data_IF_613506880640
#
_entry.id   IF_613506880640
#
_cell.length_a   1.000
_cell.length_b   1.000
_cell.length_c   1.000
_cell.angle_alpha   90.00
_cell.angle_beta   90.00
_cell.angle_gamma   90.00
#
_symmetry.space_group_name_H-M   'P 1'
#
loop_
_entity.id
_entity.type
_entity.pdbx_description
1 polymer ?
#
# COMPACT_ATOMS: atom_id res chain seq x y z
N UNK A 1 -1.37 20.03 -14.38
CA UNK A 1 -0.62 21.24 -15.46
C UNK A 1 0.33 22.09 -15.15
N UNK A 2 0.93 22.30 -13.62
CA UNK A 2 1.95 23.44 -13.43
C UNK A 2 3.80 22.42 -13.33
N UNK A 3 3.56 21.22 -13.87
CA UNK A 3 4.80 20.31 -13.24
C UNK A 3 5.60 20.64 -14.54
N UNK A 4 4.94 20.64 -16.30
CA UNK A 4 5.45 20.93 -17.45
C UNK A 4 6.39 21.90 -17.26
N UNK A 5 6.04 22.80 -16.99
CA UNK A 5 6.58 24.34 -16.64
C UNK A 5 7.97 24.33 -16.41
N UNK A 6 8.38 24.08 -15.42
CA UNK A 6 9.70 23.28 -14.79
C UNK A 6 10.67 22.93 -15.19
N UNK A 7 10.62 21.99 -16.08
CA UNK A 7 11.46 20.50 -16.80
C UNK A 7 11.81 21.67 -17.82
N UNK A 8 11.57 22.60 -19.01
CA UNK A 8 11.72 23.36 -19.93
C UNK A 8 12.72 24.45 -19.58
N UNK A 9 12.59 25.19 -18.04
CA UNK A 9 13.66 26.11 -17.65
C UNK A 9 14.85 25.47 -16.97
N UNK A 10 15.29 24.23 -17.34
CA UNK A 10 16.79 23.92 -16.63
C UNK A 10 17.41 23.31 -18.34
N UNK A 11 16.52 22.69 -19.27
CA UNK A 11 17.37 22.26 -20.48
C UNK A 11 17.62 23.70 -21.15
N UNK A 12 16.42 24.76 -21.26
CA UNK A 12 16.94 25.78 -21.50
C UNK A 12 17.81 26.55 -21.37
N UNK A 13 18.22 26.34 -19.77
CA UNK A 13 19.61 27.07 -19.46
C UNK A 13 20.72 26.60 -19.90
N UNK A 14 20.06 25.30 -19.90
CA UNK A 14 21.62 24.98 -20.35
C UNK A 14 22.11 24.52 -21.90
N UNK A 15 21.02 24.76 -22.54
CA UNK A 15 21.64 24.99 -23.69
C UNK A 15 21.51 26.58 -23.86
N UNK A 16 20.95 27.68 -23.32
CA UNK A 16 21.68 28.83 -23.23
C UNK A 16 23.11 29.04 -23.16
N UNK A 17 23.40 28.36 -21.85
CA UNK A 17 24.79 28.63 -21.29
C UNK A 17 25.74 27.72 -22.72
N UNK A 18 25.38 27.04 -22.83
CA UNK A 18 26.16 26.12 -24.23
C UNK A 18 26.54 27.03 -25.69
N UNK A 19 25.38 27.88 -25.65
CA UNK A 19 25.13 28.73 -27.06
C UNK A 19 25.88 29.84 -26.79
N UNK A 20 25.92 30.36 -25.50
CA UNK A 20 26.42 31.56 -24.93
C UNK A 20 27.82 31.38 -25.03
N UNK A 21 28.94 30.30 -24.47
CA UNK A 21 30.06 29.76 -24.48
C UNK A 21 30.72 29.84 -26.02
N UNK A 22 29.43 28.74 -26.52
CA UNK A 22 30.01 29.04 -28.30
C UNK A 22 30.10 29.99 -28.81
N UNK A 23 29.46 30.96 -28.49
CA UNK A 23 29.20 32.44 -28.95
C UNK A 23 30.93 33.39 -28.70
N UNK A 24 31.09 33.21 -27.39
CA UNK A 24 32.19 33.59 -26.96
C UNK A 24 33.52 32.98 -27.53
N UNK A 25 33.64 31.92 -27.93
CA UNK A 25 34.36 31.75 -27.79
C UNK A 25 34.93 31.33 -29.61
N UNK A 26 33.83 31.36 -30.35
CA UNK A 26 34.16 32.01 -31.88
C UNK A 26 34.22 33.42 -31.96
N UNK A 27 33.99 34.35 -31.14
CA UNK A 27 34.31 35.70 -31.43
C UNK A 27 36.07 36.09 -31.10
N UNK A 28 36.08 34.91 -30.02
CA UNK A 28 37.72 34.94 -29.08
C UNK A 28 38.74 34.60 -30.68
N UNK A 29 38.25 33.08 -31.16
CA UNK A 29 39.23 32.75 -32.34
C UNK A 29 38.91 33.68 -33.93
N UNK A 30 37.67 34.24 -33.55
CA UNK A 30 38.06 35.45 -35.45
C UNK A 30 39.14 36.40 -35.05
N UNK A 31 39.20 37.20 -33.45
CA UNK A 31 39.80 38.01 -32.90
C UNK A 31 41.34 37.26 -33.31
N UNK A 32 42.02 36.06 -32.66
CA UNK A 32 43.06 35.49 -32.40
C UNK A 32 43.24 35.08 -33.98
N UNK A 33 42.52 34.59 -34.43
CA UNK A 33 42.55 33.90 -36.04
C UNK A 33 43.28 35.33 -37.00
N UNK A 34 42.40 36.42 -36.64
CA UNK A 34 42.78 37.29 -37.57
C UNK A 34 44.15 38.18 -37.30
N UNK A 35 44.35 38.10 -36.18
CA UNK A 35 46.13 38.44 -35.41
C UNK A 35 47.06 37.49 -35.58
N UNK A 36 47.06 36.07 -35.79
CA UNK A 36 47.62 34.87 -36.34
C UNK A 36 48.01 35.53 -37.82
N UNK A 37 46.93 35.40 -38.51
CA UNK A 37 46.99 35.33 -39.77
C UNK A 37 47.94 36.54 -40.57
N UNK A 38 47.95 37.66 -40.05
CA UNK A 38 48.22 39.33 -40.23
C UNK A 38 49.96 39.17 -39.78
N UNK A 39 50.18 38.77 -38.47
CA UNK A 39 51.57 38.77 -37.78
C UNK A 39 52.29 37.79 -37.81
N UNK A 40 51.86 36.57 -38.14
CA UNK A 40 52.60 35.34 -37.67
C UNK A 40 52.77 34.64 -38.73
N UNK A 41 51.29 34.31 -40.05
CA UNK A 41 51.21 33.20 -41.26
C UNK A 41 52.11 33.98 -42.25
N UNK A 42 51.66 35.32 -42.27
CA UNK A 42 52.66 36.06 -43.42
C UNK A 42 54.02 36.07 -43.32
N UNK A 43 54.42 36.15 -41.74
CA UNK A 43 55.84 36.08 -41.40
C UNK A 43 56.24 34.73 -42.08
N UNK A 44 55.82 34.30 -41.63
CA UNK A 44 56.61 32.31 -41.36
C UNK A 44 55.94 32.13 -43.04
N UNK A 45 55.14 32.10 -43.52
CA UNK A 45 55.26 32.02 -44.74
C UNK A 45 56.18 32.51 -45.70
N UNK A 46 56.67 33.98 -45.80
CA UNK A 46 57.84 34.56 -46.26
C UNK A 46 59.30 34.12 -45.75
N UNK A 47 59.64 33.24 -44.60
CA UNK A 47 60.72 33.03 -43.78
C UNK A 47 60.71 31.56 -44.59
N UNK A 48 59.77 30.99 -44.16
CA UNK A 48 59.91 29.52 -44.83
C UNK A 48 60.45 29.44 -46.93
N UNK A 49 60.07 30.57 -47.23
CA UNK A 49 59.79 30.53 -48.37
C UNK A 49 61.64 31.18 -48.88
N UNK A 50 62.05 32.08 -48.28
CA UNK A 50 63.51 32.53 -48.11
C UNK A 50 64.59 31.44 -47.41
N UNK A 51 64.35 30.34 -46.52
CA UNK A 51 65.06 29.42 -45.94
C UNK A 51 65.27 28.36 -46.72
N UNK A 52 63.94 27.56 -47.39
CA UNK A 52 63.83 26.25 -47.90
C UNK A 52 63.88 26.45 -49.69
N UNK A 53 64.21 27.70 -50.24
CA UNK A 53 64.63 27.85 -51.67
C UNK A 53 63.03 27.33 -52.67
N UNK A 54 61.62 27.48 -51.44
CA UNK A 54 60.53 27.28 -52.81
C UNK A 54 60.53 28.13 -54.02
N UNK A 55 59.56 27.27 -54.70
CA UNK A 55 59.94 28.41 -56.21
C UNK A 55 58.40 28.87 -55.72
N UNK A 56 58.87 30.07 -56.33
CA UNK A 56 58.06 31.38 -56.40
C UNK A 56 56.32 30.92 -56.22
N UNK A 57 56.14 30.48 -57.03
CA UNK A 57 54.76 29.36 -57.73
C UNK A 57 54.05 29.06 -56.58
N UNK A 58 55.21 28.24 -55.45
CA UNK A 58 54.40 27.28 -54.59
C UNK A 58 54.19 28.40 -53.24
N UNK A 59 55.05 29.51 -52.85
CA UNK A 59 54.98 30.13 -52.35
C UNK A 59 53.79 31.34 -52.31
N UNK A 60 53.73 31.34 -53.98
CA UNK A 60 52.32 32.67 -54.03
C UNK A 60 51.26 31.70 -53.71
N UNK A 61 50.88 30.48 -53.88
CA UNK A 61 50.18 29.47 -54.07
C UNK A 61 49.34 29.25 -51.95
N UNK A 62 50.20 29.43 -51.51
CA UNK A 62 50.76 29.48 -49.90
C UNK A 62 49.78 30.78 -49.82
N UNK A 63 50.30 31.56 -50.40
CA UNK A 63 49.50 32.87 -49.95
C UNK A 63 48.39 33.07 -50.21
N UNK A 64 47.98 32.52 -52.03
CA UNK A 64 46.43 32.84 -51.98
C UNK A 64 46.14 31.58 -51.34
N UNK A 65 46.13 30.95 -50.58
CA UNK A 65 45.60 29.98 -49.62
C UNK A 65 45.16 30.73 -48.41
N UNK A 66 46.01 31.06 -47.91
CA UNK A 66 46.10 32.28 -46.63
C UNK A 66 45.33 33.42 -46.42
N UNK A 67 45.13 33.95 -48.50
CA UNK A 67 44.02 34.81 -48.34
C UNK A 67 42.60 34.83 -48.46
N UNK A 68 42.64 33.28 -49.05
CA UNK A 68 41.37 32.41 -49.05
C UNK A 68 40.67 32.19 -47.50
N UNK A 69 41.41 32.20 -46.77
CA UNK A 69 40.91 32.23 -44.94
C UNK A 69 41.12 30.50 -44.92
N UNK A 70 41.57 29.89 -45.73
CA UNK A 70 41.34 28.05 -46.19
C UNK A 70 41.75 27.64 -44.73
N UNK A 71 42.91 28.26 -44.38
CA UNK A 71 43.68 27.40 -43.22
C UNK A 71 42.51 28.05 -41.97
N UNK A 72 42.63 29.23 -41.45
CA UNK A 72 41.67 29.50 -40.56
C UNK A 72 40.37 28.76 -40.82
N UNK A 73 39.48 28.30 -41.46
CA UNK A 73 38.46 27.81 -41.53
C UNK A 73 38.95 26.06 -40.89
N UNK A 74 39.81 26.03 -41.31
CA UNK A 74 40.28 24.45 -41.11
C UNK A 74 40.34 24.46 -39.41
N UNK A 75 41.22 25.46 -38.96
CA UNK A 75 41.42 25.31 -37.50
C UNK A 75 40.45 26.02 -36.79
N UNK A 76 39.49 26.47 -37.09
CA UNK A 76 38.00 26.93 -36.51
C UNK A 76 37.28 25.95 -36.43
N UNK A 77 36.54 25.25 -37.40
CA UNK A 77 36.00 23.68 -37.44
C UNK A 77 36.72 22.79 -36.59
N UNK A 78 37.94 22.42 -36.58
CA UNK A 78 38.84 21.48 -35.51
C UNK A 78 38.58 21.79 -34.18
N UNK A 79 38.56 23.54 -34.06
CA UNK A 79 38.70 24.30 -32.34
C UNK A 79 37.19 23.73 -32.35
N UNK A 80 35.87 24.00 -32.82
CA UNK A 80 34.28 23.17 -32.41
C UNK A 80 34.43 21.82 -32.22
N UNK A 81 34.86 21.27 -32.97
CA UNK A 81 34.92 20.31 -33.11
C UNK A 81 35.22 19.38 -31.59
N UNK A 82 36.68 19.82 -30.96
CA UNK A 82 37.03 19.73 -30.02
C UNK A 82 35.79 20.31 -28.64
N UNK A 83 35.59 21.49 -28.36
CA UNK A 83 34.41 22.13 -27.96
C UNK A 83 33.39 20.80 -27.37
N UNK A 84 32.74 20.58 -28.54
CA UNK A 84 31.87 19.82 -28.66
C UNK A 84 31.96 18.32 -28.13
N UNK A 85 32.86 18.00 -28.81
CA UNK A 85 33.95 16.51 -27.97
C UNK A 85 33.76 17.05 -26.37
N UNK A 86 34.56 17.32 -25.96
CA UNK A 86 34.54 18.25 -24.47
C UNK A 86 33.44 18.07 -23.82
N UNK A 87 32.11 18.72 -24.27
CA UNK A 87 31.02 18.98 -23.97
C UNK A 87 29.82 17.74 -23.52
N UNK A 88 30.45 16.94 -24.68
CA UNK A 88 29.49 15.31 -24.84
C UNK A 88 30.49 14.81 -23.97
N UNK A 89 31.41 14.75 -23.85
CA UNK A 89 32.60 13.82 -22.10
C UNK A 89 32.02 14.56 -21.63
N UNK A 90 31.52 15.44 -20.89
CA UNK A 90 31.05 16.31 -19.74
C UNK A 90 29.52 15.62 -19.68
N UNK A 91 28.56 15.89 -20.74
CA UNK A 91 27.37 15.49 -20.40
C UNK A 91 26.84 13.63 -20.32
N UNK A 92 27.57 13.19 -21.18
CA UNK A 92 27.36 12.14 -21.06
C UNK A 92 27.99 11.35 -19.88
N UNK A 93 28.48 11.78 -19.08
CA UNK A 93 29.24 11.64 -17.29
C UNK A 93 27.68 11.64 -16.55
N UNK A 94 27.13 12.50 -16.74
CA UNK A 94 26.16 13.22 -16.30
C UNK A 94 24.82 11.78 -15.21
N UNK A 95 24.38 11.33 -16.65
CA UNK A 95 23.17 9.92 -16.07
C UNK A 95 24.15 9.41 -15.30
N UNK A 96 25.02 8.93 -15.12
CA UNK A 96 26.04 7.72 -14.44
C UNK A 96 25.84 8.45 -13.02
N UNK A 97 26.37 9.70 -12.79
CA UNK A 97 26.55 10.54 -11.37
C UNK A 97 24.91 10.22 -11.07
N UNK A 98 24.02 10.53 -11.55
CA UNK A 98 22.67 10.42 -11.16
C UNK A 98 22.26 9.20 -10.84
N UNK A 99 22.64 8.83 -11.57
CA UNK A 99 22.16 6.73 -11.40
C UNK A 99 23.13 6.61 -10.12
N UNK A 100 24.05 6.76 -10.23
CA UNK A 100 25.26 5.71 -8.56
C UNK A 100 24.40 6.66 -7.66
N UNK A 101 24.26 8.13 -7.37
CA UNK A 101 23.43 8.62 -6.07
C UNK A 101 22.27 7.99 -5.90
N UNK A 102 20.89 7.52 -7.18
CA UNK A 102 19.85 7.08 -6.79
C UNK A 102 20.35 5.24 -6.31
N UNK A 103 21.16 4.87 -6.63
CA UNK A 103 21.46 3.71 -6.36
C UNK A 103 22.13 3.53 -5.08
N UNK A 104 22.85 4.42 -4.52
CA UNK A 104 23.43 4.40 -3.59
C UNK A 104 22.52 5.04 -2.42
N UNK A 105 21.02 5.67 -2.56
CA UNK A 105 20.15 5.84 -1.42
C UNK A 105 19.52 4.62 -1.22
N UNK A 106 19.31 3.59 -1.98
CA UNK A 106 18.48 2.13 -2.09
C UNK A 106 19.46 1.61 -0.73
N UNK A 107 20.79 1.05 -1.35
CA UNK A 107 21.79 0.71 -0.58
C UNK A 107 22.07 0.97 0.37
N UNK A 108 21.86 2.27 1.06
CA UNK A 108 22.62 2.60 2.52
C UNK A 108 24.42 3.50 2.58
N UNK A 109 24.47 3.27 0.79
CA UNK A 109 26.07 3.54 0.95
C UNK A 109 25.94 5.17 0.25
N UNK A 110 25.34 5.94 0.84
CA UNK A 110 25.11 7.00 0.00
C UNK A 110 26.09 8.28 -0.06
N UNK A 111 26.54 8.44 -1.21
CA UNK A 111 27.60 9.43 -1.32
C UNK A 111 27.36 10.62 -2.38
N UNK A 112 27.31 11.89 -1.71
CA UNK A 112 26.56 12.95 -2.21
C UNK A 112 27.86 13.12 -4.05
N UNK A 113 26.60 13.46 -4.61
CA UNK A 113 27.51 13.71 -5.91
C UNK A 113 27.70 14.88 -6.46
N UNK A 114 28.81 15.61 -7.06
CA UNK A 114 29.38 16.71 -7.15
C UNK A 114 28.06 17.23 -8.52
N UNK A 115 27.16 17.28 -8.31
CA UNK A 115 26.46 18.08 -9.48
C UNK A 115 25.93 19.57 -9.28
N UNK A 116 25.91 19.93 -10.87
CA UNK A 116 25.39 21.12 -10.80
C UNK A 116 24.73 21.86 -10.00
N UNK A 117 24.47 23.12 -9.88
CA UNK A 117 23.84 23.93 -9.03
C UNK A 117 22.34 23.87 -9.36
N UNK A 118 22.01 23.82 -10.77
CA UNK A 118 20.56 23.79 -11.27
C UNK A 118 20.00 22.39 -10.70
N UNK A 119 20.98 21.11 -10.98
CA UNK A 119 20.35 19.94 -10.83
C UNK A 119 20.44 19.65 -9.73
N UNK A 120 21.47 20.11 -8.74
CA UNK A 120 21.35 19.49 -7.41
C UNK A 120 20.64 20.10 -6.71
N UNK A 121 19.26 21.09 -6.69
CA UNK A 121 18.29 21.21 -5.87
C UNK A 121 17.04 20.37 -6.67
N UNK A 122 17.00 20.00 -7.70
CA UNK A 122 16.09 18.72 -7.69
C UNK A 122 16.43 17.35 -7.56
N UNK A 123 17.67 17.31 -7.76
CA UNK A 123 18.17 16.27 -7.16
C UNK A 123 17.54 15.97 -5.23
N UNK A 124 18.22 16.48 -4.83
CA UNK A 124 17.87 17.04 -3.27
C UNK A 124 16.26 16.77 -3.16
N UNK A 125 15.31 17.41 -3.99
CA UNK A 125 14.13 17.10 -3.40
C UNK A 125 13.73 15.86 -3.82
N UNK A 126 14.12 15.00 -4.96
CA UNK A 126 13.83 13.35 -5.68
C UNK A 126 14.39 12.86 -3.95
N UNK A 127 15.84 12.75 -3.95
CA UNK A 127 16.28 12.03 -2.49
C UNK A 127 15.51 12.33 -1.19
N UNK A 128 15.05 13.71 -0.95
CA UNK A 128 14.36 13.89 0.33
C UNK A 128 12.62 12.95 -0.20
N UNK A 129 11.71 12.90 -0.93
CA UNK A 129 10.69 11.95 -1.56
C UNK A 129 10.98 10.94 -1.40
N UNK A 130 12.65 10.38 -2.16
CA UNK A 130 12.61 8.69 -1.67
C UNK A 130 12.55 8.14 -0.26
N UNK A 131 13.50 8.94 -0.06
CA UNK A 131 13.85 8.38 1.45
C UNK A 131 12.66 8.56 2.32
N UNK A 132 11.96 9.40 2.43
CA UNK A 132 10.59 9.60 2.89
C UNK A 132 9.57 8.39 2.75
N UNK A 133 9.74 8.26 1.17
CA UNK A 133 8.97 6.87 0.81
C UNK A 133 9.03 5.40 1.52
N UNK A 134 10.40 5.32 1.32
CA UNK A 134 11.38 4.17 2.01
C UNK A 134 10.75 4.02 3.26
N UNK A 135 11.13 5.29 4.10
CA UNK A 135 10.83 4.91 5.36
C UNK A 135 9.22 5.00 6.03
N UNK A 136 8.38 5.47 5.26
CA UNK A 136 6.89 4.98 5.17
C UNK A 136 6.61 3.70 4.81
N UNK A 137 7.36 3.23 4.24
CA UNK A 137 7.14 1.55 3.76
C UNK A 137 7.55 0.93 4.92
N UNK A 138 8.90 1.36 5.06
CA UNK A 138 9.54 0.45 6.35
C UNK A 138 9.01 0.75 7.67
N UNK A 139 8.10 1.90 8.10
CA UNK A 139 7.30 1.72 9.29
C UNK A 139 5.86 1.01 9.03
N UNK A 140 5.63 0.77 8.05
CA UNK A 140 4.19 -0.03 7.34
C UNK A 140 4.67 -1.38 7.61
N UNK A 141 5.93 -1.99 7.02
CA UNK A 141 5.84 -3.31 7.02
C UNK A 141 6.78 -3.76 8.59
N UNK A 142 7.12 -3.00 9.29
CA UNK A 142 7.30 -2.41 10.86
C UNK A 142 5.90 -3.02 11.94
N UNK A 143 5.01 -2.28 11.14
CA UNK A 143 3.61 -1.92 12.24
C UNK A 143 3.13 -3.29 11.66
N UNK A 144 2.72 -3.88 10.27
CA UNK A 144 2.31 -4.97 9.94
C UNK A 144 2.91 -6.20 10.62
N UNK A 145 4.14 -6.33 11.12
CA UNK A 145 4.83 -7.25 11.79
C UNK A 145 4.50 -7.40 13.35
N UNK A 146 4.37 -6.04 13.71
CA UNK A 146 3.89 -6.33 14.98
C UNK A 146 2.80 -6.33 15.55
N UNK A 147 1.99 -6.29 14.37
CA UNK A 147 0.50 -6.44 14.59
C UNK A 147 0.18 -8.00 14.21
N UNK A 148 1.29 -8.97 13.42
CA UNK A 148 1.48 -10.27 13.32
C UNK A 148 1.84 -10.69 14.57
N UNK A 149 2.70 -10.39 15.20
CA UNK A 149 3.14 -10.84 16.82
C UNK A 149 2.23 -10.54 17.36
N UNK A 150 1.65 -9.61 17.44
CA UNK A 150 0.47 -9.11 18.82
C UNK A 150 -0.53 -10.16 18.44
N UNK A 151 -0.58 -10.32 17.18
CA UNK A 151 -1.71 -11.47 17.19
C UNK A 151 -1.57 -12.48 17.99
N UNK A 152 -0.75 -13.34 17.79
CA UNK A 152 0.06 -14.57 17.62
C UNK A 152 -0.11 -14.96 19.52
N UNK A 153 0.54 -13.43 20.04
CA UNK A 153 0.62 -13.61 21.51
C UNK A 153 -0.72 -13.55 22.07
N UNK A 154 -1.68 -12.69 21.52
CA UNK A 154 -3.07 -12.58 21.93
C UNK A 154 -3.98 -14.04 21.72
N UNK A 155 -3.39 -14.51 20.80
CA UNK A 155 -4.29 -16.13 20.11
C UNK A 155 -3.59 -16.73 21.32
N UNK A 156 -2.59 -16.86 21.46
CA UNK A 156 -1.80 -18.23 22.51
C UNK A 156 -2.65 -17.84 24.23
N UNK A 157 -2.96 -16.70 24.47
CA UNK A 157 -3.34 -16.13 25.76
C UNK A 157 -5.04 -16.97 26.35
N UNK A 158 -5.52 -16.88 24.74
CA UNK A 158 -7.26 -16.98 24.74
C UNK A 158 -7.35 -18.20 24.63
N UNK A 159 -6.30 -19.30 23.89
CA UNK A 159 -6.32 -20.25 23.66
C UNK A 159 -5.74 -21.39 25.10
N UNK A 160 -5.11 -20.83 25.82
CA UNK A 160 -4.68 -21.07 27.36
C UNK A 160 -5.54 -21.16 28.12
N UNK A 161 -6.60 -20.44 27.92
CA UNK A 161 -7.52 -20.01 29.51
C UNK A 161 -8.51 -20.48 29.23
N UNK A 162 -9.36 -21.32 28.24
CA UNK A 162 -10.09 -22.46 28.13
C UNK A 162 -9.49 -23.59 27.89
N UNK A 163 -8.43 -23.92 27.57
CA UNK A 163 -7.25 -25.31 27.98
C UNK A 163 -7.26 -25.63 29.64
N UNK A 164 -6.65 -24.27 30.20
CA UNK A 164 -6.48 -24.89 31.36
C UNK A 164 -7.26 -25.37 32.30
N UNK A 165 -8.92 -24.65 32.11
CA UNK A 165 -9.83 -24.76 32.18
C UNK A 165 -10.61 -26.25 32.27
N UNK A 166 -10.13 -26.53 30.98
CA UNK A 166 -11.12 -27.97 30.17
C UNK A 166 -10.15 -29.52 31.58
N UNK A 167 -8.50 -28.77 31.75
CA UNK A 167 -7.71 -29.54 31.94
C UNK A 167 -7.52 -29.45 33.67
N UNK A 168 -8.14 -28.45 34.55
CA UNK A 168 -8.17 -28.56 35.42
C UNK A 168 -9.37 -29.06 35.87
N UNK A 169 -10.78 -29.19 35.30
CA UNK A 169 -12.18 -29.97 35.78
C UNK A 169 -11.77 -31.57 35.35
N UNK A 170 -11.10 -31.96 34.04
CA UNK A 170 -10.67 -33.13 33.95
C UNK A 170 -9.84 -33.51 35.16
N UNK A 171 -8.86 -32.99 35.68
CA UNK A 171 -8.38 -33.27 36.86
C UNK A 171 -9.00 -33.40 38.37
N UNK A 172 -9.93 -32.66 38.29
CA UNK A 172 -10.82 -32.55 39.26
C UNK A 172 -11.19 -34.23 38.96
N UNK A 173 -12.15 -34.27 38.29
CA UNK A 173 -12.93 -35.40 38.06
C UNK A 173 -12.21 -36.80 38.47
N UNK A 174 -10.81 -36.73 37.98
CA UNK A 174 -10.37 -38.04 38.00
C UNK A 174 -9.72 -38.12 39.45
N UNK A 175 -9.11 -37.02 39.99
CA UNK A 175 -8.85 -37.24 41.41
C UNK A 175 -9.85 -37.42 42.47
N UNK A 176 -11.20 -36.97 42.28
CA UNK A 176 -12.26 -37.25 43.13
C UNK A 176 -13.42 -38.11 42.24
N UNK A 177 -13.07 -39.37 42.55
CA UNK A 177 -14.61 -40.07 41.98
C UNK A 177 -15.31 -40.28 42.36
N UNK A 178 -15.38 -40.02 43.92
CA UNK A 178 -16.58 -39.83 45.32
C UNK A 178 -17.22 -39.21 45.27
N UNK A 179 -17.15 -38.18 44.19
CA UNK A 179 -18.26 -36.87 43.92
C UNK A 179 -19.65 -37.11 43.25
N UNK A 180 -20.42 -36.07 43.98
CA UNK A 180 -21.77 -36.46 43.78
C UNK A 180 -21.95 -36.47 42.35
N UNK A 181 -23.15 -37.28 41.88
CA UNK A 181 -23.44 -37.14 40.41
C UNK A 181 -23.79 -35.60 39.80
N UNK A 182 -24.73 -34.72 40.84
CA UNK A 182 -24.53 -33.35 39.93
C UNK A 182 -23.54 -32.91 39.99
N UNK A 183 -22.42 -32.67 40.88
CA UNK A 183 -21.00 -32.25 40.57
C UNK A 183 -20.45 -32.60 39.53
N UNK A 184 -20.45 -33.69 39.19
CA UNK A 184 -20.06 -34.44 38.16
C UNK A 184 -20.45 -34.06 36.71
N UNK A 185 -22.00 -33.72 36.82
CA UNK A 185 -22.48 -33.46 35.62
C UNK A 185 -22.45 -31.96 35.03
N UNK A 186 -22.25 -31.05 36.21
CA UNK A 186 -21.73 -29.88 36.26
C UNK A 186 -20.67 -29.81 35.89
N UNK A 187 -19.43 -30.48 35.90
CA UNK A 187 -17.96 -30.17 35.49
C UNK A 187 -17.93 -30.68 34.28
N UNK A 188 -18.81 -31.83 34.08
CA UNK A 188 -18.47 -32.12 32.50
C UNK A 188 -19.12 -30.92 31.52
N UNK A 189 -19.98 -30.53 31.90
CA UNK A 189 -21.00 -29.60 31.03
C UNK A 189 -20.05 -28.49 30.88
N UNK A 190 -19.21 -27.68 32.05
CA UNK A 190 -18.25 -26.51 31.77
C UNK A 190 -16.91 -27.14 31.08
N UNK A 191 -16.87 -28.51 31.00
CA UNK A 191 -15.54 -28.72 30.70
C UNK A 191 -15.91 -28.82 28.91
N UNK A 192 -17.32 -29.79 28.01
CA UNK A 192 -17.77 -29.90 27.25
C UNK A 192 -18.07 -28.45 26.51
N UNK A 193 -18.44 -27.01 27.54
CA UNK A 193 -18.61 -25.74 27.19
C UNK A 193 -17.11 -25.12 26.74
N UNK A 194 -16.10 -25.27 27.76
CA UNK A 194 -14.83 -24.92 27.26
C UNK A 194 -14.06 -26.09 26.18
N UNK A 195 -14.51 -26.87 25.76
CA UNK A 195 -14.03 -27.50 24.85
C UNK A 195 -14.69 -26.76 23.38
N UNK A 196 -15.85 -26.46 23.11
CA UNK A 196 -16.45 -26.00 22.09
C UNK A 196 -15.77 -24.19 21.96
N UNK A 197 -15.58 -23.76 22.73
CA UNK A 197 -14.99 -22.67 23.19
C UNK A 197 -13.60 -22.63 22.58
N UNK A 198 -12.82 -23.22 22.68
CA UNK A 198 -11.75 -23.59 22.17
C UNK A 198 -11.78 -24.01 21.12
N UNK A 199 -12.75 -25.31 20.54
CA UNK A 199 -12.62 -25.31 19.15
C UNK A 199 -12.88 -24.16 18.23
N UNK A 200 -13.97 -22.87 18.38
CA UNK A 200 -14.31 -22.23 18.13
C UNK A 200 -12.99 -21.21 17.41
N UNK A 201 -12.19 -20.70 19.19
CA UNK A 201 -11.13 -20.42 18.79
C UNK A 201 -10.38 -20.58 17.71
N UNK A 202 -9.91 -21.75 18.01
CA UNK A 202 -8.90 -22.50 16.61
C UNK A 202 -9.63 -22.14 15.18
N UNK A 203 -10.86 -22.50 15.01
CA UNK A 203 -11.19 -21.99 13.84
C UNK A 203 -11.56 -20.74 13.26
N UNK A 204 -11.93 -19.51 14.14
CA UNK A 204 -11.21 -18.14 13.91
C UNK A 204 -9.56 -17.95 13.64
N UNK A 205 -8.99 -18.85 14.24
CA UNK A 205 -7.93 -18.21 13.68
C UNK A 205 -7.09 -18.58 12.55
N UNK A 206 -7.71 -20.43 12.18
CA UNK A 206 -7.30 -21.15 10.79
C UNK A 206 -7.90 -20.06 9.67
N UNK A 207 -9.37 -19.29 9.70
CA UNK A 207 -9.46 -18.74 9.50
C UNK A 207 -9.03 -17.37 9.08
N UNK A 208 -8.07 -16.42 9.86
CA UNK A 208 -7.29 -15.58 10.01
C UNK A 208 -6.46 -15.70 9.02
N UNK A 209 -5.52 -16.98 9.25
CA UNK A 209 -4.01 -17.32 8.68
C UNK A 209 -4.40 -17.84 7.34
N UNK A 210 -5.69 -18.25 6.90
CA UNK A 210 -5.85 -18.71 5.74
C UNK A 210 -6.48 -17.17 4.85
N UNK A 211 -7.02 -16.13 5.06
CA UNK A 211 -7.02 -15.42 4.72
C UNK A 211 -6.14 -13.99 4.47
N UNK A 212 -4.91 -14.21 5.49
CA UNK A 212 -3.71 -13.21 5.49
C UNK A 212 -2.66 -14.21 4.46
N UNK A 213 -2.57 -14.84 3.74
CA UNK A 213 -1.94 -16.04 2.89
C UNK A 213 -1.62 -16.03 1.32
N UNK A 214 -3.41 -15.94 1.14
CA UNK A 214 -3.59 -16.65 -0.52
C UNK A 214 -4.69 -15.32 -0.53
N UNK A 215 -4.35 -15.56 -2.35
CA UNK A 215 -5.25 -15.01 -3.38
C UNK A 215 -6.12 -15.66 -2.90
N UNK A 216 -7.25 -15.11 -2.12
CA UNK A 216 -8.57 -15.90 -2.49
C UNK A 216 -9.63 -15.96 -3.38
N UNK A 217 -9.39 -16.78 -3.74
CA UNK A 217 -10.35 -16.96 -4.99
C UNK A 217 -11.74 -17.20 -4.72
N UNK A 218 -12.77 -16.65 -5.43
CA UNK A 218 -14.18 -17.17 -4.50
C UNK A 218 -15.03 -17.89 -5.93
N UNK A 219 -15.37 -18.63 -5.27
CA UNK A 219 -16.25 -19.69 -5.71
C UNK A 219 -17.92 -19.11 -6.14
N UNK A 220 -18.13 -18.12 -7.59
CA UNK A 220 -19.23 -17.67 -7.37
C UNK A 220 -20.01 -18.48 -7.82
N UNK A 221 -21.64 -18.40 -7.12
CA UNK A 221 -22.83 -19.49 -7.36
C UNK A 221 -23.84 -18.50 -7.52
N UNK A 222 -24.66 -18.57 -7.73
CA UNK A 222 -26.14 -18.38 -7.66
C UNK A 222 -26.79 -18.35 -6.59
N UNK A 223 -26.92 -17.53 -5.35
CA UNK A 223 -27.37 -17.61 -3.90
C UNK A 223 -28.71 -17.25 -3.96
N UNK A 224 -29.85 -17.68 -3.62
CA UNK A 224 -31.07 -17.22 -3.27
C UNK A 224 -30.96 -16.60 -1.59
N UNK A 225 -30.96 -15.10 -1.58
CA UNK A 225 -30.58 -14.56 0.04
C UNK A 225 -31.88 -15.01 0.89
N UNK A 226 -32.66 -15.14 0.28
CA UNK A 226 -34.12 -15.67 1.53
C UNK A 226 -33.93 -17.01 2.39
N UNK A 227 -33.58 -17.80 1.15
CA UNK A 227 -33.36 -19.21 1.88
C UNK A 227 -32.07 -18.99 2.24
N UNK A 228 -31.12 -18.41 2.29
CA UNK A 228 -29.52 -18.41 2.99
C UNK A 228 -29.97 -17.54 4.44
N UNK A 229 -30.33 -16.34 4.32
CA UNK A 229 -30.93 -15.60 5.58
C UNK A 229 -31.71 -16.29 6.52
N UNK A 230 -32.73 -17.27 5.55
CA UNK A 230 -34.14 -18.05 6.95
C UNK A 230 -32.86 -19.45 7.77
N UNK A 231 -32.48 -19.49 6.68
CA UNK A 231 -31.46 -21.16 7.32
C UNK A 231 -30.67 -20.34 8.30
N UNK A 232 -30.07 -19.19 8.53
CA UNK A 232 -29.35 -18.57 9.28
C UNK A 232 -30.14 -18.25 10.81
N UNK A 233 -31.40 -17.76 10.25
CA UNK A 233 -32.66 -17.53 11.93
C UNK A 233 -32.86 -18.21 12.35
N UNK A 234 -32.85 -19.49 11.62
CA UNK A 234 -33.39 -20.75 11.64
C UNK A 234 -32.32 -21.58 13.02
N UNK A 235 -30.84 -21.78 12.39
CA UNK A 235 -29.45 -21.75 13.69
C UNK A 235 -29.98 -21.30 14.53
N UNK A 236 -30.23 -20.08 14.85
CA UNK A 236 -29.83 -19.17 15.77
C UNK A 236 -31.01 -19.66 16.99
N UNK A 237 -32.47 -20.13 16.44
CA UNK A 237 -33.46 -20.32 17.40
C UNK A 237 -33.13 -20.92 18.23
N UNK A 238 -32.15 -21.89 18.84
CA UNK A 238 -32.10 -22.03 20.12
C UNK A 238 -31.62 -20.78 21.42
N UNK A 239 -30.57 -20.75 20.93
CA UNK A 239 -29.72 -19.67 21.35
C UNK A 239 -30.33 -18.27 21.83
N UNK A 240 -31.76 -17.83 20.53
CA UNK A 240 -32.84 -16.22 20.91
C UNK A 240 -33.49 -17.33 21.64
N UNK A 241 -33.77 -18.08 22.32
CA UNK A 241 -35.02 -18.78 23.33
C UNK A 241 -34.22 -18.45 24.60
N UNK A 242 -33.08 -18.52 25.00
CA UNK A 242 -32.25 -18.11 26.16
C UNK A 242 -32.21 -16.83 26.74
N UNK A 243 -32.26 -15.79 25.71
CA UNK A 243 -32.88 -14.80 26.27
C UNK A 243 -34.07 -13.91 25.84
N UNK A 244 -35.20 -14.60 25.21
CA UNK A 244 -36.52 -14.28 25.18
C UNK A 244 -36.41 -13.00 23.44
N UNK A 245 -35.32 -13.30 23.05
CA UNK A 245 -35.16 -12.73 21.57
C UNK A 245 -36.07 -13.06 20.22
N UNK A 246 -37.04 -11.79 19.72
CA UNK A 246 -37.32 -12.74 19.02
C UNK A 246 -36.62 -12.61 17.28
N UNK A 247 -36.72 -12.62 16.55
CA UNK A 247 -35.77 -12.55 15.10
C UNK A 247 -37.03 -12.22 14.08
N UNK A 248 -37.17 -11.07 13.22
CA UNK A 248 -37.92 -10.71 11.97
C UNK A 248 -37.25 -11.17 11.05
N UNK A 249 -37.78 -11.77 9.80
CA UNK A 249 -36.77 -11.88 8.72
C UNK A 249 -38.02 -10.40 7.94
N UNK A 250 -37.64 -9.85 7.20
CA UNK A 250 -38.06 -8.77 6.24
C UNK A 250 -37.23 -8.79 4.99
N UNK A 251 -37.47 -9.84 3.70
CA UNK A 251 -36.67 -9.94 2.99
C UNK A 251 -37.63 -9.87 1.72
N UNK A 252 -36.99 -9.28 0.92
CA UNK A 252 -37.79 -8.79 -0.73
C UNK A 252 -38.23 -10.20 -1.34
N UNK A 253 -38.89 -11.09 -1.93
CA UNK A 253 -39.34 -11.93 -2.68
C UNK A 253 -38.67 -11.94 -3.86
N UNK A 254 -37.62 -13.41 -4.29
CA UNK A 254 -36.78 -13.50 -5.33
C UNK A 254 -35.76 -12.98 -5.21
N UNK A 255 -35.21 -12.44 -3.98
CA UNK A 255 -33.61 -11.71 -3.86
C UNK A 255 -32.54 -12.80 -4.21
N UNK A 256 -31.82 -12.63 -5.38
CA UNK A 256 -31.13 -13.68 -5.98
C UNK A 256 -30.09 -12.74 -5.86
N UNK A 257 -28.60 -13.20 -5.35
CA UNK A 257 -27.03 -12.63 -5.53
C UNK A 257 -26.52 -13.73 -6.65
N UNK A 258 -25.23 -12.91 -6.97
CA UNK A 258 -24.33 -13.75 -7.54
C UNK A 258 -22.87 -13.94 -6.60
N UNK A 259 -22.22 -14.68 -5.97
CA UNK A 259 -21.14 -14.90 -4.83
C UNK A 259 -20.70 -16.47 -4.68
N UNK A 260 -19.70 -16.41 -3.56
CA UNK A 260 -19.57 -17.55 -2.39
C UNK A 260 -20.21 -17.74 -1.52
N UNK A 261 -21.27 -18.64 -1.60
CA UNK A 261 -22.10 -18.94 -0.32
C UNK A 261 -21.75 -19.09 0.91
N UNK A 262 -20.72 -20.38 0.79
CA UNK A 262 -20.22 -20.65 2.09
C UNK A 262 -19.11 -18.78 2.83
N UNK A 263 -18.94 -18.48 2.07
CA UNK A 263 -18.29 -17.02 2.37
C UNK A 263 -19.49 -15.68 3.04
N UNK A 264 -20.28 -16.03 2.38
CA UNK A 264 -21.50 -14.84 2.70
C UNK A 264 -22.50 -15.30 3.79
N UNK A 265 -22.48 -16.60 3.47
CA UNK A 265 -23.17 -17.21 5.06
C UNK A 265 -22.50 -16.97 6.35
N UNK A 266 -21.04 -17.25 6.37
CA UNK A 266 -20.39 -16.92 7.04
C UNK A 266 -20.75 -15.32 7.41
N UNK A 267 -20.36 -14.04 6.57
CA UNK A 267 -20.40 -12.56 7.02
C UNK A 267 -21.92 -12.93 7.88
N UNK A 268 -22.85 -13.57 7.20
CA UNK A 268 -24.44 -13.17 8.10
C UNK A 268 -24.40 -13.69 9.37
N UNK A 269 -24.08 -14.72 9.83
CA UNK A 269 -23.46 -15.63 10.76
C UNK A 269 -22.62 -14.79 11.68
N UNK A 270 -21.72 -14.27 11.25
CA UNK A 270 -20.89 -13.22 12.40
C UNK A 270 -21.68 -11.92 12.73
N UNK A 271 -22.48 -11.38 11.88
CA UNK A 271 -23.16 -10.50 12.15
C UNK A 271 -25.11 -11.05 13.06
N UNK A 272 -25.20 -12.07 12.69
CA UNK A 272 -26.43 -12.54 13.20
C UNK A 272 -26.14 -12.97 14.99
N UNK A 273 -24.41 -13.41 15.04
CA UNK A 273 -23.78 -14.28 16.33
C UNK A 273 -23.65 -12.16 17.43
N UNK A 274 -23.21 -11.23 16.40
CA UNK A 274 -23.10 -9.97 16.86
C UNK A 274 -24.15 -9.43 17.11
N UNK A 275 -25.89 -9.17 16.81
CA UNK A 275 -26.76 -9.44 16.92
C UNK A 275 -27.47 -9.98 18.03
N UNK A 276 -27.23 -11.05 18.12
CA UNK A 276 -27.38 -12.20 19.30
C UNK A 276 -27.20 -11.49 20.95
N UNK A 277 -25.85 -11.65 21.03
CA UNK A 277 -24.41 -11.11 21.61
C UNK A 277 -24.68 -10.41 22.48
N UNK A 278 -25.29 -8.96 21.68
CA UNK A 278 -25.24 -7.19 22.17
C UNK A 278 -26.67 -7.14 22.20
N UNK A 279 -27.65 -7.98 22.21
CA UNK A 279 -28.93 -7.48 22.14
C UNK A 279 -29.42 -7.31 23.87
N UNK A 280 -30.20 -6.54 24.05
CA UNK A 280 -31.30 -6.68 25.42
C UNK A 280 -31.72 -8.15 25.68
N UNK A 281 -32.28 -8.37 26.14
CA UNK A 281 -33.38 -9.39 26.56
C UNK A 281 -34.60 -9.18 26.04
N UNK A 282 -35.36 -9.63 25.80
CA UNK A 282 -36.96 -9.79 25.33
C UNK A 282 -37.00 -8.39 24.39
N UNK A 283 -36.29 -8.16 23.43
CA UNK A 283 -36.42 -7.79 22.42
C UNK A 283 -36.14 -8.24 21.07
N UNK A 284 -36.39 -7.54 19.92
CA UNK A 284 -36.86 -7.82 18.36
C UNK A 284 -35.26 -7.57 17.85
N UNK A 285 -34.37 -9.02 17.03
CA UNK A 285 -33.11 -8.66 16.02
C UNK A 285 -34.57 -8.90 14.68
N UNK A 286 -34.24 -7.63 13.76
CA UNK A 286 -34.65 -7.42 12.11
C UNK A 286 -33.49 -8.02 11.54
N UNK A 287 -33.83 -8.67 10.70
CA UNK A 287 -33.00 -8.99 9.21
C UNK A 287 -33.70 -8.64 8.00
N UNK A 288 -33.16 -7.36 7.12
CA UNK A 288 -33.97 -7.03 6.08
C UNK A 288 -33.17 -6.99 5.15
N UNK A 289 -33.61 -7.42 3.53
CA UNK A 289 -32.61 -7.90 2.37
C UNK A 289 -33.95 -7.27 1.40
N UNK A 290 -33.10 -6.22 0.58
CA UNK A 290 -33.71 -5.75 -0.50
C UNK A 290 -32.98 -5.36 -1.83
N UNK A 291 -33.25 -4.90 -2.85
CA UNK A 291 -32.45 -4.30 -3.94
C UNK A 291 -32.50 -2.88 -3.61
N UNK A 292 -31.37 -1.81 -3.69
CA UNK A 292 -31.55 -0.96 -3.98
C UNK A 292 -30.03 -0.02 -4.75
N UNK A 293 -30.76 0.75 -6.45
CA UNK A 293 -29.85 1.08 -6.71
C UNK A 293 -28.87 -0.16 -8.04
N UNK A 294 -29.61 -1.07 -8.24
CA UNK A 294 -28.88 -2.68 -8.77
C UNK A 294 -27.86 -2.68 -7.70
N UNK A 295 -28.02 -2.47 -6.47
CA UNK A 295 -27.28 -2.99 -5.37
C UNK A 295 -28.44 -3.81 -4.33
N UNK A 296 -27.67 -5.45 -3.58
CA UNK A 296 -28.14 -5.99 -2.48
C UNK A 296 -28.16 -5.52 -1.69
N UNK A 297 -29.06 -4.99 -0.32
CA UNK A 297 -28.74 -4.42 0.54
C UNK A 297 -28.78 -5.10 1.68
N UNK A 298 -28.39 -5.80 2.42
CA UNK A 298 -29.09 -6.23 3.30
C UNK A 298 -28.19 -5.90 5.47
N UNK A 299 -29.07 -5.88 6.03
CA UNK A 299 -29.10 -5.01 7.78
C UNK A 299 -29.70 -5.90 8.48
N UNK A 300 -28.64 -6.08 9.16
CA UNK A 300 -28.85 -6.28 10.82
C UNK A 300 -29.03 -5.60 11.90
N UNK A 301 -30.71 -5.80 12.35
CA UNK A 301 -30.83 -4.31 13.11
C UNK A 301 -31.12 -4.75 14.59
N UNK A 302 -30.42 -4.27 15.84
CA UNK A 302 -31.07 -4.95 17.26
C UNK A 302 -30.68 -3.88 18.04
N UNK A 303 -31.42 -4.18 19.24
CA UNK A 303 -31.34 -3.40 20.37
C UNK A 303 -30.61 -3.39 21.54
N UNK A 304 -29.60 -2.70 21.78
CA UNK A 304 -28.67 -2.92 22.55
C UNK A 304 -27.75 -1.20 22.66
N UNK A 305 -26.96 -1.81 23.61
CA UNK A 305 -25.79 -0.59 23.84
C UNK A 305 -25.51 0.43 23.11
N UNK A 306 -25.28 1.63 22.85
CA UNK A 306 -24.98 2.32 22.08
C UNK A 306 -23.16 2.28 21.90
N UNK A 307 -22.99 2.47 20.50
CA UNK A 307 -21.56 2.26 20.28
C UNK A 307 -21.26 3.43 20.33
N UNK A 308 -19.85 4.44 20.86
CA UNK A 308 -19.56 5.46 19.98
C UNK A 308 -19.40 5.96 18.96
N UNK A 309 -18.97 7.12 18.37
CA UNK A 309 -18.59 7.21 16.97
C UNK A 309 -17.10 7.08 17.24
N UNK A 310 -16.35 7.15 18.29
CA UNK A 310 -14.86 6.33 17.87
C UNK A 310 -14.83 5.11 17.73
N UNK A 311 -15.67 4.40 18.39
CA UNK A 311 -15.61 2.53 18.75
C UNK A 311 -15.93 2.34 17.39
N UNK A 312 -17.30 3.12 16.62
CA UNK A 312 -17.82 2.60 15.06
C UNK A 312 -17.07 2.58 13.96
N UNK A 313 -15.98 3.47 14.06
CA UNK A 313 -14.83 3.33 13.77
C UNK A 313 -13.58 2.64 13.02
N UNK A 314 -13.71 1.98 14.38
CA UNK A 314 -12.98 0.41 14.78
C UNK A 314 -13.13 -0.83 15.14
N UNK A 315 -14.37 -0.55 15.14
CA UNK A 315 -15.17 -1.85 15.11
C UNK A 315 -15.25 -3.13 14.48
N UNK A 316 -14.57 -2.89 12.91
CA UNK A 316 -13.79 -3.70 11.96
C UNK A 316 -12.58 -3.46 12.14
N UNK A 317 -12.33 -3.23 12.58
CA UNK A 317 -10.44 -3.30 12.59
C UNK A 317 -10.35 -4.90 13.72
N UNK A 318 -9.13 -5.49 13.13
CA UNK A 318 -8.48 -7.13 13.18
C UNK A 318 -8.95 -7.01 15.32
N UNK A 319 -9.02 -7.92 15.77
CA UNK A 319 -8.87 -7.74 17.25
C UNK A 319 -9.76 -6.51 18.54
N UNK A 320 -10.25 -5.52 17.43
CA UNK A 320 -11.08 -4.65 18.34
C UNK A 320 -12.41 -5.23 19.29
N UNK A 321 -12.16 -4.92 20.31
CA UNK A 321 -13.00 -4.98 21.46
C UNK A 321 -13.65 -3.96 22.03
N UNK A 322 -15.02 -3.69 22.16
CA UNK A 322 -15.37 -2.49 23.40
C UNK A 322 -15.34 -2.89 24.52
N UNK A 323 -14.77 -2.23 25.46
CA UNK A 323 -13.96 -2.19 26.88
C UNK A 323 -14.67 -2.85 28.06
N UNK A 324 -16.08 -3.09 27.76
CA UNK A 324 -17.44 -3.84 28.51
C UNK A 324 -17.39 -5.45 27.87
N UNK A 325 -16.94 -5.51 26.86
CA UNK A 325 -16.89 -6.83 26.29
C UNK A 325 -16.10 -7.96 26.46
N UNK A 326 -14.66 -7.25 27.14
CA UNK A 326 -13.83 -7.85 27.94
C UNK A 326 -14.40 -8.71 29.00
N UNK A 327 -15.18 -8.18 29.47
CA UNK A 327 -16.09 -8.73 30.91
C UNK A 327 -16.79 -9.53 31.13
N UNK A 328 -17.40 -10.18 29.40
CA UNK A 328 -18.43 -11.31 29.43
C UNK A 328 -17.50 -12.43 28.82
N UNK A 329 -17.82 -13.54 29.26
CA UNK A 329 -17.53 -14.77 28.98
C UNK A 329 -17.61 -15.52 27.35
N UNK A 330 -19.13 -14.83 27.01
CA UNK A 330 -19.53 -14.62 25.66
C UNK A 330 -18.86 -14.04 24.52
N UNK A 331 -17.93 -13.17 24.87
CA UNK A 331 -17.08 -12.31 23.60
C UNK A 331 -16.13 -13.42 22.68
N UNK A 332 -16.24 -12.76 21.60
CA UNK A 332 -15.44 -13.38 20.70
C UNK A 332 -14.22 -12.80 20.62
N UNK A 333 -13.01 -13.14 19.85
CA UNK A 333 -11.61 -13.01 19.43
C UNK A 333 -11.76 -11.53 18.65
N UNK A 334 -13.01 -10.56 18.37
CA UNK A 334 -13.10 -9.51 18.23
C UNK A 334 -12.25 -9.86 16.50
N UNK A 335 -12.60 -10.57 15.60
CA UNK A 335 -12.16 -11.25 14.76
C UNK A 335 -13.14 -11.40 13.58
N UNK A 336 -14.39 -11.57 14.14
CA UNK A 336 -15.61 -11.54 13.19
C UNK A 336 -16.24 -10.74 12.37
N UNK A 337 -16.23 -9.27 12.63
CA UNK A 337 -16.40 -8.28 12.16
C UNK A 337 -15.56 -8.09 10.58
N UNK A 338 -14.23 -8.11 11.58
CA UNK A 338 -12.85 -8.19 10.30
C UNK A 338 -13.01 -8.92 9.17
N UNK A 339 -13.01 -10.34 9.65
CA UNK A 339 -13.52 -11.31 8.66
C UNK A 339 -14.70 -10.86 7.65
N UNK A 340 -16.10 -10.62 7.79
CA UNK A 340 -17.12 -9.89 7.46
C UNK A 340 -17.06 -8.97 6.47
N UNK A 341 -16.05 -7.92 7.13
CA UNK A 341 -15.25 -6.93 6.09
C UNK A 341 -14.63 -6.99 5.18
N UNK A 342 -13.45 -8.09 5.39
CA UNK A 342 -13.04 -8.61 3.70
C UNK A 342 -13.28 -9.26 2.54
N UNK A 343 -14.82 -10.37 3.41
CA UNK A 343 -15.45 -10.84 2.75
C UNK A 343 -16.39 -10.13 1.56
N UNK A 344 -16.95 -9.42 2.15
CA UNK A 344 -17.75 -8.16 1.69
C UNK A 344 -16.54 -7.60 0.67
N UNK A 345 -15.60 -7.14 1.21
CA UNK A 345 -15.06 -6.55 -0.03
C UNK A 345 -14.11 -7.22 -0.97
N UNK A 346 -14.02 -8.47 -0.91
CA UNK A 346 -13.81 -9.25 -2.18
C UNK A 346 -14.92 -9.82 -2.93
N UNK A 347 -15.93 -9.63 -2.60
CA UNK A 347 -17.48 -9.56 -3.19
C UNK A 347 -17.55 -8.33 -3.88
N UNK A 348 -17.10 -6.92 -4.14
CA UNK A 348 -16.86 -5.59 -4.55
C UNK A 348 -18.01 -5.37 -3.44
N UNK A 349 -18.64 -5.66 -2.42
CA UNK A 349 -19.59 -4.65 -1.38
C UNK A 349 -18.59 -3.75 -0.82
N UNK A 350 -19.45 -3.79 0.34
CA UNK A 350 -19.28 -2.90 1.60
C UNK A 350 -20.04 -3.10 2.71
N UNK A 351 -19.87 -2.82 3.66
CA UNK A 351 -20.20 -3.04 5.24
C UNK A 351 -20.04 -1.80 6.07
N UNK A 352 -21.10 -1.42 6.51
CA UNK A 352 -20.71 -0.22 7.65
C UNK A 352 -21.65 -0.38 8.68
N UNK A 353 -21.40 0.06 9.96
CA UNK A 353 -22.11 0.06 10.79
C UNK A 353 -23.07 1.54 11.69
N UNK A 354 -23.89 1.35 12.12
CA UNK A 354 -24.33 2.86 12.86
C UNK A 354 -25.37 1.91 14.09
N UNK A 355 -25.08 3.02 15.07
CA UNK A 355 -25.22 2.93 16.53
C UNK A 355 -25.96 4.05 17.30
N UNK A 356 -27.17 4.28 17.43
CA UNK A 356 -27.73 5.31 18.24
C UNK A 356 -28.21 4.75 19.84
N UNK A 357 -29.40 5.05 20.64
CA UNK A 357 -29.92 4.90 21.69
C UNK A 357 -31.28 3.88 21.39
N UNK A 358 -31.36 3.64 20.19
CA UNK A 358 -32.81 3.08 19.99
C UNK A 358 -31.88 1.56 19.46
N UNK A 359 -31.25 1.73 18.52
CA UNK A 359 -30.88 0.33 17.64
C UNK A 359 -28.98 0.71 17.52
N UNK A 360 -28.34 -0.78 17.13
CA UNK A 360 -27.76 -0.52 16.41
C UNK A 360 -27.50 -1.31 14.81
N UNK A 361 -27.25 -1.22 13.68
CA UNK A 361 -27.70 -1.39 12.58
C UNK A 361 -26.03 -1.87 11.71
N UNK A 362 -25.85 -3.48 11.67
CA UNK A 362 -24.84 -3.46 10.25
C UNK A 362 -25.77 -3.49 9.16
N UNK A 363 -24.82 -2.71 8.07
CA UNK A 363 -25.59 -3.07 6.78
C UNK A 363 -24.69 -3.25 5.97
N UNK A 364 -24.95 -4.67 5.05
CA UNK A 364 -23.63 -5.14 4.04
C UNK A 364 -24.51 -4.66 2.46
N UNK A 365 -23.92 -4.28 1.66
CA UNK A 365 -24.20 -3.96 0.16
C UNK A 365 -23.64 -5.00 -0.55
N UNK A 366 -24.05 -5.10 -1.63
CA UNK A 366 -23.27 -6.15 -2.29
C UNK A 366 -23.45 -5.83 -3.74
#
# INVERSE_FOLDING_TARGET
>A
MKRSKKQGTVRGRLALQYVITLIWFSVLYIFIGTFLRYVVFDSLISYIGINMMLSTSYINCLHALNEHNVFSFIAYFMFIMVINFAFFVKASRLPDRIYNSLSGIINDDYTAPSLPREIRKVHRKTEEEIKSALKYRDYLAKESEQRKNDLVVYLAHDLKTPLTSIIGYLTLLEEAPELPAEYRAKYMGITLDKAYRLEQLINEFFDITRFNLQNITLEENHIDLGIMLSQIADEFYPVLGEKNLLCRLDVQSGLNITGDADKLSRVFDNLMRNAVNYSYSNTEITISAYRENDRTVVVFKNKGDKISEQKLGMIFEKFFRADDARRSATGGAGLGLAIAKQIVELHGGTISAESNSDFTAFTVVL
#
